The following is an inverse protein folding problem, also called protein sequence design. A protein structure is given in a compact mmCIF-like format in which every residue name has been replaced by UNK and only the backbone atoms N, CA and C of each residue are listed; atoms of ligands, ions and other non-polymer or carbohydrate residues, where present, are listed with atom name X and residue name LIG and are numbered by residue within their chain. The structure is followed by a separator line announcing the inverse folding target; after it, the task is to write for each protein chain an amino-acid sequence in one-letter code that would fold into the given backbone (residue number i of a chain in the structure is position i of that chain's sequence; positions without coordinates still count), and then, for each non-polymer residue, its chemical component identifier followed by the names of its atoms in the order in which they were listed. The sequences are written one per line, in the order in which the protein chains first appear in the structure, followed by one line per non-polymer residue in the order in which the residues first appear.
data_IF_330360451656
#
_entry.id   IF_330360451656
#
_cell.length_a   1.000
_cell.length_b   1.000
_cell.length_c   1.000
_cell.angle_alpha   90.00
_cell.angle_beta   90.00
_cell.angle_gamma   90.00
#
_symmetry.space_group_name_H-M   'P 1'
#
loop_
_entity.id
_entity.type
_entity.pdbx_description
1 polymer ?
#
# COMPACT_ATOMS: atom_id res chain seq x y z
N UNK A 1 -2.60 21.51 30.29
CA UNK A 1 -0.97 20.33 30.04
C UNK A 1 -1.01 20.16 28.60
N UNK A 2 -0.33 20.28 27.78
CA UNK A 2 -0.58 20.42 26.81
C UNK A 2 0.69 19.28 26.31
N UNK A 3 0.11 17.79 26.39
CA UNK A 3 0.79 16.88 25.39
C UNK A 3 1.60 17.05 24.28
N UNK A 4 2.51 17.81 23.91
CA UNK A 4 3.41 17.95 22.89
C UNK A 4 3.52 16.00 22.36
N UNK A 5 2.86 15.36 21.54
CA UNK A 5 3.71 14.42 21.06
C UNK A 5 4.80 14.57 19.90
N UNK A 6 5.82 13.98 20.70
CA UNK A 6 7.03 14.23 20.16
C UNK A 6 6.95 12.85 18.63
N UNK A 7 6.60 13.58 17.80
CA UNK A 7 6.65 12.53 16.07
C UNK A 7 8.73 12.93 16.18
N UNK A 8 8.81 11.75 15.85
CA UNK A 8 10.37 11.30 15.37
C UNK A 8 9.90 12.07 14.23
N UNK A 9 11.00 13.16 13.71
CA UNK A 9 10.83 13.22 12.29
C UNK A 9 11.49 12.40 11.34
N UNK A 10 10.94 11.71 10.52
CA UNK A 10 11.32 10.55 10.14
C UNK A 10 12.55 11.66 8.69
N UNK A 11 13.87 11.29 9.30
CA UNK A 11 14.97 11.73 8.27
C UNK A 11 15.34 10.95 6.89
N UNK A 12 14.77 11.29 5.96
CA UNK A 12 14.67 10.27 5.11
C UNK A 12 13.13 10.74 3.64
N UNK A 13 13.43 9.70 2.32
CA UNK A 13 12.66 9.96 2.05
C UNK A 13 11.47 8.93 2.37
N UNK A 14 10.12 9.15 2.51
CA UNK A 14 8.83 8.28 2.60
C UNK A 14 9.48 7.12 2.22
N UNK A 15 9.36 5.99 2.61
CA UNK A 15 9.51 4.16 2.66
C UNK A 15 8.11 4.46 1.79
N UNK A 16 8.46 3.63 0.47
CA UNK A 16 6.98 2.88 -0.27
C UNK A 16 6.98 1.10 0.07
N UNK A 17 5.59 0.92 0.20
CA UNK A 17 5.31 -0.46 -0.10
C UNK A 17 4.21 -0.61 -1.12
N UNK A 18 4.90 -1.15 -2.30
CA UNK A 18 4.06 -1.46 -3.70
C UNK A 18 2.91 -2.97 -3.58
N UNK A 19 1.61 -2.73 -3.96
CA UNK A 19 1.12 -3.85 -4.14
C UNK A 19 0.77 -3.96 -5.60
N UNK A 20 1.06 -4.86 -6.26
CA UNK A 20 1.11 -5.35 -8.09
C UNK A 20 0.23 -6.59 -7.82
N UNK A 21 -0.14 -6.56 -9.52
CA UNK A 21 -0.78 -7.32 -9.48
C UNK A 21 -2.05 -7.37 -10.73
N UNK A 22 -2.58 -8.26 -11.45
CA UNK A 22 -3.56 -8.49 -12.41
C UNK A 22 -4.87 -7.53 -12.01
N UNK A 23 -5.50 -7.36 -12.70
CA UNK A 23 -7.02 -6.59 -12.45
C UNK A 23 -7.69 -7.68 -11.71
N UNK A 24 -8.22 -7.35 -10.72
CA UNK A 24 -9.41 -8.15 -9.75
C UNK A 24 -8.32 -9.34 -9.30
N UNK A 25 -7.07 -8.76 -8.99
CA UNK A 25 -6.72 -10.13 -7.81
C UNK A 25 -6.57 -9.73 -6.41
N UNK A 26 -6.98 -8.72 -5.71
CA UNK A 26 -7.22 -8.18 -4.42
C UNK A 26 -6.74 -7.26 -4.47
N UNK A 27 -5.94 -6.78 -4.51
CA UNK A 27 -4.88 -5.80 -4.77
C UNK A 27 -5.45 -4.39 -3.04
N UNK A 28 -6.20 -3.73 -3.79
CA UNK A 28 -7.30 -3.00 -3.42
C UNK A 28 -7.62 -3.46 -1.87
N UNK A 29 -8.26 -5.02 -1.44
CA UNK A 29 -8.78 -5.34 -0.59
C UNK A 29 -7.38 -5.06 0.44
N UNK A 30 -6.22 -5.75 -0.02
CA UNK A 30 -4.65 -5.66 0.61
C UNK A 30 -4.22 -4.68 1.01
N UNK A 31 -4.52 -3.27 0.35
CA UNK A 31 -4.10 -2.18 0.63
C UNK A 31 -5.05 -1.81 1.85
N UNK A 32 -6.34 -1.55 1.22
CA UNK A 32 -7.15 -1.15 3.06
C UNK A 32 -6.68 -1.57 3.96
N UNK A 33 -6.82 -2.93 3.70
CA UNK A 33 -6.23 -3.85 4.85
C UNK A 33 -5.28 -3.60 5.56
N UNK A 34 -4.23 -2.93 5.31
CA UNK A 34 -3.06 -3.00 5.50
C UNK A 34 -2.85 -1.28 5.96
N UNK A 35 -3.74 -0.62 5.16
CA UNK A 35 -4.02 1.08 5.43
C UNK A 35 -4.55 1.00 7.21
N UNK A 36 -5.28 0.06 6.83
CA UNK A 36 -6.21 0.47 8.48
C UNK A 36 -5.29 -0.21 9.88
N UNK A 37 -4.59 -1.35 10.02
CA UNK A 37 -3.47 -1.62 10.44
C UNK A 37 -2.52 -0.67 11.09
N UNK A 38 -2.01 -0.66 9.71
CA UNK A 38 -1.01 0.93 10.33
C UNK A 38 -1.76 2.10 10.90
N UNK A 39 -2.36 2.31 10.81
CA UNK A 39 -3.19 3.67 10.69
C UNK A 39 -3.72 3.32 12.58
N UNK A 40 -4.33 1.81 13.08
CA UNK A 40 -4.65 1.83 13.95
C UNK A 40 -3.37 2.29 15.02
N UNK A 41 -2.10 1.72 14.59
CA UNK A 41 -0.88 1.47 15.09
C UNK A 41 -0.50 3.67 15.37
N UNK A 42 -1.34 4.43 15.10
CA UNK A 42 -1.05 6.10 15.01
C UNK A 42 -0.15 5.47 13.52
N UNK A 43 0.23 5.39 12.68
CA UNK A 43 1.14 5.44 11.42
C UNK A 43 0.29 6.50 10.61
N UNK A 44 1.12 7.41 10.19
CA UNK A 44 0.36 8.31 9.58
C UNK A 44 1.15 7.56 7.62
N UNK A 45 -0.52 6.56 7.27
CA UNK A 45 -0.30 6.21 5.88
C UNK A 45 -0.86 7.01 4.47
N UNK A 46 0.07 7.34 3.78
CA UNK A 46 -0.21 7.96 2.50
C UNK A 46 -0.43 6.84 1.34
N UNK A 47 -1.34 7.13 0.75
CA UNK A 47 -2.03 5.82 -0.60
C UNK A 47 -2.00 6.57 -2.11
N UNK A 48 -0.97 6.16 -3.04
CA UNK A 48 -1.49 6.12 -4.22
C UNK A 48 -1.51 4.92 -4.73
N UNK A 49 -2.77 5.60 -6.20
CA UNK A 49 -3.04 4.51 -7.21
C UNK A 49 -2.81 4.69 -8.46
N UNK A 50 -2.01 3.81 -9.51
CA UNK A 50 -2.07 3.88 -10.78
C UNK A 50 -2.91 3.09 -11.54
N UNK A 51 -4.14 3.77 -11.98
CA UNK A 51 -5.29 3.29 -12.93
C UNK A 51 -4.81 3.12 -14.13
N UNK A 52 -4.95 1.92 -15.12
CA UNK A 52 -4.46 1.92 -16.23
C UNK A 52 -5.35 2.57 -17.28
N UNK A 53 -6.24 2.96 -17.33
CA UNK A 53 -7.73 3.18 -17.28
C UNK A 53 -7.81 5.00 -17.30
N UNK A 54 -8.24 5.36 -18.46
CA UNK A 54 -8.61 6.55 -17.81
C UNK A 54 -9.57 6.83 -16.80
N UNK A 55 -9.38 7.94 -16.14
CA UNK A 55 -10.75 8.32 -14.92
C UNK A 55 -11.25 9.82 -15.19
N UNK A 56 -12.27 10.15 -15.04
CA UNK A 56 -12.31 11.29 -14.90
C UNK A 56 -12.25 12.33 -13.41
N UNK A 57 -11.69 13.24 -14.01
CA UNK A 57 -10.88 14.18 -13.22
C UNK A 57 -11.44 14.78 -11.91
N UNK A 58 -12.86 15.05 -12.63
CA UNK A 58 -13.59 16.27 -11.57
C UNK A 58 -15.52 15.33 -12.23
N UNK A 59 -15.99 16.00 -11.57
CA UNK A 59 -17.22 15.39 -11.80
C UNK A 59 -17.96 17.14 -13.15
N UNK A 60 -18.79 16.45 -14.20
CA UNK A 60 -19.16 17.02 -15.23
C UNK A 60 -19.88 18.70 -14.84
N UNK A 61 -19.44 19.85 -15.35
CA UNK A 61 -20.46 20.96 -15.17
C UNK A 61 -19.99 21.48 -13.49
N UNK A 62 -19.41 21.03 -12.94
CA UNK A 62 -18.73 21.99 -11.69
C UNK A 62 -17.44 23.18 -12.01
N UNK A 63 -17.10 24.33 -11.24
CA UNK A 63 -16.87 25.01 -11.54
C UNK A 63 -15.44 25.07 -11.63
N UNK A 64 -14.56 23.97 -10.86
CA UNK A 64 -13.44 23.35 -10.75
C UNK A 64 -13.28 22.47 -11.80
N UNK A 65 -14.29 21.78 -12.44
CA UNK A 65 -13.81 21.09 -13.88
C UNK A 65 -14.17 22.05 -14.88
N UNK A 66 -14.49 23.17 -14.80
CA UNK A 66 -14.78 24.31 -15.98
C UNK A 66 -13.09 24.92 -16.14
N UNK A 67 -12.70 25.37 -15.03
CA UNK A 67 -11.18 25.86 -15.00
C UNK A 67 -10.54 24.89 -15.61
N UNK A 68 -10.44 23.40 -15.14
CA UNK A 68 -9.72 22.61 -16.41
C UNK A 68 -10.12 22.67 -17.94
N UNK A 69 -11.31 22.94 -18.29
CA UNK A 69 -11.41 22.97 -19.34
C UNK A 69 -10.58 24.11 -20.27
N UNK A 70 -11.16 25.13 -19.44
CA UNK A 70 -10.35 26.28 -19.77
C UNK A 70 -9.20 27.10 -19.66
N UNK A 71 -8.06 25.36 -19.68
CA UNK A 71 -6.65 25.23 -19.64
C UNK A 71 -5.77 26.04 -18.61
N UNK A 72 -6.60 25.54 -17.31
CA UNK A 72 -6.19 25.43 -16.16
C UNK A 72 -5.07 23.99 -16.05
N UNK A 73 -3.79 24.24 -15.70
CA UNK A 73 -2.74 23.03 -15.78
C UNK A 73 -3.43 21.87 -14.73
N UNK A 74 -3.41 22.98 -13.75
CA UNK A 74 -3.75 22.05 -12.05
C UNK A 74 -4.87 23.44 -11.60
N UNK A 75 -6.14 22.29 -10.88
CA UNK A 75 -6.76 23.00 -10.42
C UNK A 75 -6.84 22.11 -8.47
N UNK A 76 -7.24 23.12 -7.88
CA UNK A 76 -6.90 22.82 -6.22
C UNK A 76 -8.33 23.11 -5.68
N UNK A 77 -8.95 22.45 -5.31
CA UNK A 77 -10.75 22.74 -4.82
C UNK A 77 -9.93 22.39 -3.15
N UNK A 78 -10.67 23.37 -2.08
CA UNK A 78 -10.72 22.90 -0.74
C UNK A 78 -11.45 23.55 -0.11
N UNK A 79 -11.94 23.16 0.64
CA UNK A 79 -12.45 23.73 2.09
C UNK A 79 -12.32 23.40 3.68
N UNK A 80 -13.10 23.67 4.77
CA UNK A 80 -12.07 23.56 5.85
C UNK A 80 -11.77 22.10 6.48
N UNK A 81 -12.53 20.93 5.85
CA UNK A 81 -12.05 20.06 5.58
C UNK A 81 -11.65 18.93 4.61
N UNK A 82 -11.14 19.31 3.91
CA UNK A 82 -10.72 18.63 2.74
C UNK A 82 -9.82 19.39 1.35
N UNK A 83 -8.89 18.82 0.57
CA UNK A 83 -8.55 19.52 -0.14
C UNK A 83 -8.43 18.53 -1.41
N UNK A 84 -8.93 18.66 -2.62
CA UNK A 84 -8.93 17.94 -3.89
C UNK A 84 -7.78 18.71 -4.73
N UNK A 85 -6.76 18.16 -5.23
CA UNK A 85 -5.75 18.64 -6.30
C UNK A 85 -5.77 17.31 -7.80
N UNK A 86 -6.66 18.40 -8.85
CA UNK A 86 -6.91 17.71 -10.06
C UNK A 86 -5.60 18.29 -11.01
N UNK A 87 -4.92 17.68 -11.80
CA UNK A 87 -3.69 17.91 -12.66
C UNK A 87 -4.18 16.78 -13.63
N UNK A 88 -3.85 17.33 -14.78
CA UNK A 88 -4.38 16.79 -16.66
C UNK A 88 -2.84 16.27 -16.82
N UNK A 89 -1.84 15.60 -16.04
CA UNK A 89 -0.77 15.29 -16.62
C UNK A 89 -0.66 13.83 -15.78
N UNK A 90 0.31 13.28 -15.81
CA UNK A 90 0.32 11.90 -15.75
C UNK A 90 1.81 12.43 -14.41
N UNK A 91 1.50 11.52 -13.29
CA UNK A 91 2.50 11.98 -11.92
C UNK A 91 3.27 10.66 -11.70
N UNK A 92 4.63 10.79 -11.70
CA UNK A 92 5.46 9.56 -11.41
C UNK A 92 4.99 9.20 -10.08
N UNK A 93 5.95 7.76 -9.28
CA UNK A 93 5.44 6.95 -8.15
C UNK A 93 6.63 8.16 -7.20
N UNK A 94 7.69 8.19 -7.78
CA UNK A 94 8.72 9.90 -7.38
C UNK A 94 8.57 11.22 -7.29
N UNK A 95 7.64 11.83 -8.06
CA UNK A 95 6.69 12.87 -7.91
C UNK A 95 6.01 13.00 -6.42
N UNK A 96 5.55 11.35 -6.58
CA UNK A 96 4.51 11.41 -5.42
C UNK A 96 4.79 11.68 -4.12
N UNK A 97 6.04 10.33 -4.22
CA UNK A 97 6.48 10.04 -3.01
C UNK A 97 6.99 11.51 -2.30
N UNK A 98 7.52 12.42 -3.03
CA UNK A 98 8.48 13.95 -2.70
C UNK A 98 7.01 14.80 -2.17
N UNK A 99 6.04 14.40 -3.19
CA UNK A 99 4.93 15.47 -2.31
C UNK A 99 4.06 14.96 -0.80
N UNK A 100 4.67 14.15 -0.49
CA UNK A 100 4.29 13.28 0.39
C UNK A 100 4.94 13.14 1.64
N UNK A 101 6.50 14.16 1.63
CA UNK A 101 7.25 14.19 2.41
C UNK A 101 7.10 15.31 3.58
N UNK A 102 7.37 14.70 4.50
CA UNK A 102 6.81 15.29 6.11
C UNK A 102 5.28 14.82 6.21
N UNK A 103 4.46 14.96 5.23
CA UNK A 103 2.81 14.56 5.85
C UNK A 103 2.70 13.02 6.36
N UNK A 104 3.32 12.23 5.85
CA UNK A 104 3.15 10.55 6.13
C UNK A 104 4.03 9.63 5.92
N UNK A 105 4.24 9.07 6.96
CA UNK A 105 5.22 8.14 7.21
C UNK A 105 5.52 6.82 6.53
N UNK A 106 4.81 6.54 5.55
CA UNK A 106 4.80 5.15 4.68
C UNK A 106 3.51 5.72 3.74
N UNK A 107 4.15 5.59 2.25
CA UNK A 107 3.15 5.91 1.42
C UNK A 107 2.98 3.91 1.22
N UNK A 108 1.45 3.23 1.13
CA UNK A 108 1.43 2.23 -0.04
C UNK A 108 0.31 3.10 -1.42
N UNK A 109 1.49 2.24 -2.05
CA UNK A 109 1.51 2.70 -4.02
C UNK A 109 0.56 1.24 -4.22
N UNK A 110 -1.02 1.38 -5.07
CA UNK A 110 -1.25 0.16 -5.60
C UNK A 110 -1.05 0.44 -7.14
N UNK A 111 -0.10 -0.13 -8.04
CA UNK A 111 0.21 -0.40 -9.44
C UNK A 111 1.34 0.34 -9.32
N UNK A 112 1.71 1.04 -10.33
CA UNK A 112 2.94 1.48 -10.53
C UNK A 112 4.19 0.28 -10.64
N UNK A 113 3.90 -0.39 -11.56
CA UNK A 113 4.54 -1.82 -11.71
C UNK A 113 6.25 -1.53 -11.86
N UNK A 114 6.24 -0.83 -12.72
CA UNK A 114 8.11 -0.32 -13.53
C UNK A 114 8.79 0.15 -12.61
N UNK A 115 7.99 1.11 -11.47
CA UNK A 115 8.67 1.85 -10.19
C UNK A 115 9.68 0.68 -9.37
N UNK A 116 10.55 1.04 -8.91
CA UNK A 116 12.08 0.72 -8.38
C UNK A 116 11.63 0.83 -6.80
N UNK A 117 10.61 0.34 -6.15
CA UNK A 117 9.93 0.07 -4.39
C UNK A 117 9.76 -1.46 -3.74
N UNK A 118 10.23 -1.64 -2.85
CA UNK A 118 9.51 -2.86 -2.77
C UNK A 118 7.69 -3.08 -2.57
N UNK A 119 7.94 -4.41 -3.15
CA UNK A 119 6.39 -5.00 -3.79
C UNK A 119 5.86 -6.37 -2.98
N UNK A 120 4.74 -6.24 -3.11
CA UNK A 120 4.04 -7.17 -2.73
C UNK A 120 3.38 -7.97 -4.05
N UNK A 121 3.26 -9.10 -4.67
CA UNK A 121 2.56 -9.35 -5.49
C UNK A 121 1.39 -10.35 -5.60
N UNK A 122 0.35 -10.10 -5.96
CA UNK A 122 -0.68 -10.96 -6.47
C UNK A 122 -1.05 -11.59 -7.56
N UNK A 123 -1.15 -12.76 -7.54
CA UNK A 123 -1.11 -13.55 -8.76
C UNK A 123 -2.39 -14.78 -8.67
N UNK A 124 -2.91 -15.43 -9.78
CA UNK A 124 -3.95 -16.22 -9.49
C UNK A 124 -3.35 -18.06 -10.04
N UNK A 125 -2.38 -17.26 -10.86
CA UNK A 125 -1.50 -18.45 -11.47
C UNK A 125 0.24 -18.64 -11.59
N UNK A 126 0.59 -19.51 -12.12
CA UNK A 126 2.25 -19.70 -12.81
C UNK A 126 2.22 -18.35 -13.47
N UNK A 127 1.75 -18.77 -14.60
CA UNK A 127 1.53 -17.60 -15.68
C UNK A 127 1.55 -16.32 -15.41
N UNK A 128 0.62 -15.84 -14.62
CA UNK A 128 0.72 -14.48 -14.01
C UNK A 128 2.02 -14.44 -13.57
N UNK A 129 2.54 -15.17 -12.57
CA UNK A 129 3.86 -14.96 -12.33
C UNK A 129 4.93 -14.65 -12.70
N UNK A 130 5.38 -15.52 -13.72
CA UNK A 130 6.18 -15.34 -14.89
C UNK A 130 6.04 -14.12 -15.70
N UNK A 131 4.50 -13.50 -16.34
CA UNK A 131 4.92 -12.45 -16.85
C UNK A 131 5.30 -11.20 -15.93
N UNK A 132 4.62 -10.78 -14.49
CA UNK A 132 4.71 -9.62 -13.80
C UNK A 132 6.55 -10.10 -13.29
N UNK A 133 6.79 -11.04 -13.61
CA UNK A 133 8.64 -11.18 -13.21
C UNK A 133 9.50 -10.26 -14.48
N UNK A 134 8.43 -10.24 -15.59
CA UNK A 134 9.33 -9.61 -16.78
C UNK A 134 9.09 -7.83 -16.67
N UNK A 135 8.02 -7.55 -15.74
CA UNK A 135 7.50 -5.85 -15.22
C UNK A 135 7.64 -5.55 -14.27
N UNK A 136 8.04 -6.18 -13.39
CA UNK A 136 8.27 -5.73 -11.90
C UNK A 136 9.70 -6.28 -10.99
N UNK A 137 10.19 -5.28 -10.73
CA UNK A 137 11.58 -5.61 -9.81
C UNK A 137 10.98 -5.88 -8.37
N UNK A 138 12.33 -6.00 -7.81
CA UNK A 138 12.34 -5.40 -5.89
C UNK A 138 10.78 -6.21 -5.57
N UNK A 139 10.32 -7.26 -5.70
CA UNK A 139 9.66 -8.39 -5.47
C UNK A 139 9.64 -9.42 -4.21
N UNK A 140 9.37 -9.31 -2.72
CA UNK A 140 9.25 -9.07 -1.54
C UNK A 140 8.94 -10.47 -1.39
N UNK A 141 7.43 -10.30 -1.86
CA UNK A 141 6.20 -11.28 -1.36
C UNK A 141 5.69 -11.67 -2.72
N UNK A 142 5.11 -13.15 -2.74
CA UNK A 142 4.09 -13.25 -3.43
C UNK A 142 3.10 -13.89 -2.62
N UNK A 143 1.83 -13.57 -3.43
CA UNK A 143 0.63 -14.03 -2.81
C UNK A 143 -0.47 -14.94 -3.55
N UNK A 144 -0.60 -15.60 -3.37
CA UNK A 144 -1.52 -16.86 -4.96
C UNK A 144 -2.73 -16.80 -4.44
N UNK A 145 -3.65 -17.11 -5.18
CA UNK A 145 -5.14 -17.54 -4.99
C UNK A 145 -5.38 -19.19 -5.17
N UNK A 146 -4.20 -19.56 -6.01
CA UNK A 146 -4.00 -21.06 -5.90
C UNK A 146 -2.58 -21.61 -5.50
N UNK A 147 -3.07 -23.07 -5.36
CA UNK A 147 -1.66 -23.71 -4.92
C UNK A 147 -1.00 -24.37 -5.73
N UNK A 148 -0.34 -23.94 -6.08
CA UNK A 148 0.89 -24.44 -7.41
C UNK A 148 1.78 -25.19 -7.02
N UNK A 149 2.08 -26.05 -7.13
CA UNK A 149 3.38 -26.79 -7.04
C UNK A 149 4.74 -26.20 -7.56
N UNK A 150 4.04 -26.27 -8.96
CA UNK A 150 5.37 -25.34 -10.34
C UNK A 150 5.74 -24.24 -9.22
N UNK A 151 5.08 -23.30 -8.89
CA UNK A 151 5.28 -21.69 -8.08
C UNK A 151 6.26 -21.67 -6.79
N UNK A 152 6.69 -22.81 -6.28
CA UNK A 152 7.43 -23.15 -5.20
C UNK A 152 9.03 -23.56 -6.28
N UNK A 153 9.08 -24.33 -7.09
CA UNK A 153 9.92 -24.57 -8.18
C UNK A 153 10.39 -22.85 -9.06
N UNK A 154 9.72 -22.49 -9.83
CA UNK A 154 9.47 -21.10 -10.15
C UNK A 154 10.75 -20.07 -9.45
N UNK A 155 10.07 -20.26 -8.13
CA UNK A 155 10.78 -19.23 -7.10
C UNK A 155 12.23 -19.26 -6.87
N UNK A 156 12.25 -20.96 -6.76
CA UNK A 156 14.00 -21.69 -6.18
C UNK A 156 14.95 -21.22 -7.32
N UNK A 157 14.57 -21.49 -8.35
CA UNK A 157 15.37 -21.03 -9.98
C UNK A 157 16.14 -19.79 -10.08
N UNK A 158 15.75 -19.06 -9.70
CA UNK A 158 16.35 -17.53 -9.84
C UNK A 158 16.51 -16.66 -9.11
N UNK A 159 16.55 -17.18 -7.20
CA UNK A 159 17.17 -16.18 -6.74
C UNK A 159 18.02 -17.28 -5.51
N UNK A 160 19.41 -16.81 -5.33
CA UNK A 160 19.71 -17.40 -3.88
C UNK A 160 18.75 -17.04 -2.86
N UNK A 161 17.99 -15.78 -2.49
CA UNK A 161 16.98 -15.84 -1.19
C UNK A 161 15.90 -16.62 -1.98
N UNK A 162 14.83 -17.16 -1.42
CA UNK A 162 13.54 -18.02 -2.25
C UNK A 162 12.97 -16.75 -1.42
N UNK A 163 12.22 -15.87 -2.25
CA UNK A 163 10.97 -15.12 -2.21
C UNK A 163 9.84 -16.03 -1.75
N UNK A 164 8.76 -15.53 -0.72
CA UNK A 164 8.33 -16.40 0.26
C UNK A 164 6.66 -16.54 -0.78
N UNK A 165 6.08 -17.35 -1.24
CA UNK A 165 5.02 -17.42 -1.72
C UNK A 165 3.92 -17.72 -0.55
N UNK A 166 2.72 -17.01 -0.43
CA UNK A 166 1.89 -17.56 0.77
C UNK A 166 0.21 -17.27 -0.20
N UNK A 167 -0.72 -18.15 0.70
CA UNK A 167 -1.81 -18.64 -0.18
C UNK A 167 -2.93 -17.46 0.70
N UNK A 168 -3.31 -16.77 -0.24
CA UNK A 168 -5.02 -15.77 0.14
C UNK A 168 -5.76 -16.36 1.04
N UNK A 169 -5.89 -17.87 1.07
CA UNK A 169 -6.82 -18.47 1.83
C UNK A 169 -6.43 -18.39 3.25
N UNK A 170 -4.87 -18.05 3.88
CA UNK A 170 -4.56 -17.66 4.91
C UNK A 170 -4.56 -16.52 5.42
N UNK A 171 -5.47 -15.80 5.59
CA UNK A 171 -5.59 -14.24 5.84
C UNK A 171 -4.83 -13.88 7.32
N UNK A 172 -4.98 -14.22 8.26
CA UNK A 172 -4.60 -13.89 9.20
C UNK A 172 -2.55 -14.04 9.26
N UNK A 173 -2.34 -15.14 8.36
CA UNK A 173 -1.01 -15.04 8.09
C UNK A 173 -0.26 -13.85 7.49
N UNK A 174 -0.91 -13.74 6.37
CA UNK A 174 -0.66 -12.48 5.17
C UNK A 174 -0.95 -11.19 5.94
N UNK A 175 -1.73 -11.37 6.80
CA UNK A 175 -2.30 -10.04 7.11
C UNK A 175 -0.71 -9.63 8.15
N UNK A 176 -0.38 -10.40 9.24
CA UNK A 176 1.51 -10.49 9.84
C UNK A 176 2.00 -10.43 9.04
N UNK A 177 2.29 -10.95 7.78
CA UNK A 177 3.63 -10.92 6.87
C UNK A 177 3.67 -9.46 6.28
N UNK A 178 2.53 -9.26 5.94
CA UNK A 178 2.38 -7.70 4.88
C UNK A 178 2.48 -6.96 6.27
N UNK A 179 2.31 -6.97 6.86
CA UNK A 179 2.31 -6.04 7.94
C UNK A 179 3.91 -6.13 8.85
N UNK A 180 4.13 -6.56 8.57
CA UNK A 180 5.85 -7.19 9.19
C UNK A 180 6.76 -6.37 7.98
N UNK A 181 6.50 -6.77 7.07
CA UNK A 181 7.51 -5.52 5.81
C UNK A 181 7.11 -4.24 5.40
N UNK A 182 6.02 -3.63 6.09
CA UNK A 182 5.73 -2.52 6.21
C UNK A 182 6.32 -1.77 7.19
N UNK A 183 6.25 -2.48 8.27
CA UNK A 183 7.22 -2.09 9.66
C UNK A 183 8.79 -2.27 9.63
N UNK A 184 8.89 -2.96 8.91
CA UNK A 184 10.26 -3.17 8.08
C UNK A 184 11.04 -1.67 7.48
N UNK A 185 10.41 -1.93 6.44
CA UNK A 185 10.61 -0.55 5.84
C UNK A 185 10.73 1.11 6.49
N UNK A 186 10.01 1.00 7.36
CA UNK A 186 9.58 1.90 8.62
C UNK A 186 10.97 2.34 9.38
N UNK A 187 11.48 1.19 9.97
CA UNK A 187 12.98 1.23 10.60
C UNK A 187 13.54 1.02 9.96
N UNK A 188 13.81 0.44 9.02
CA UNK A 188 15.19 0.61 7.84
C UNK A 188 15.51 2.17 7.68
N UNK A 189 14.22 3.07 7.26
CA UNK A 189 14.26 4.62 6.97
C UNK A 189 14.56 5.54 8.57
N UNK A 190 14.60 4.60 9.40
CA UNK A 190 15.00 6.09 10.68
C UNK A 190 15.99 5.22 11.11
N UNK A 191 17.31 4.23 10.60
CA UNK A 191 18.11 4.29 10.74
C UNK A 191 18.63 3.63 11.90
N UNK A 192 17.65 2.62 12.57
CA UNK A 192 17.55 1.79 13.67
C UNK A 192 18.05 0.07 12.93
N UNK A 193 18.91 -0.12 13.38
CA UNK A 193 19.73 -1.71 13.10
C UNK A 193 18.53 -2.68 12.87
N UNK A 194 18.76 -3.81 12.35
CA UNK A 194 17.47 -4.67 12.28
C UNK A 194 17.78 -5.43 13.14
N UNK A 195 17.02 -5.67 14.14
CA UNK A 195 17.26 -6.43 15.33
C UNK A 195 16.38 -7.80 15.28
N UNK A 196 17.02 -8.43 13.82
CA UNK A 196 17.09 -9.45 13.92
C UNK A 196 17.82 -10.35 13.95
N UNK A 197 18.87 -10.67 15.03
CA UNK A 197 19.50 -12.08 15.19
C UNK A 197 19.79 -11.80 17.04
N UNK A 198 19.20 -12.93 17.57
CA UNK A 198 19.19 -13.47 18.60
C UNK A 198 19.02 -12.92 19.97
N UNK A 199 17.82 -12.61 20.45
CA UNK A 199 17.76 -12.93 21.45
C UNK A 199 16.17 -12.74 22.09
N UNK A 200 16.38 -14.65 22.76
CA UNK A 200 14.84 -15.05 23.21
C UNK A 200 14.47 -13.73 24.35
N UNK A 201 13.25 -13.20 24.23
CA UNK A 201 12.94 -12.65 25.25
C UNK A 201 11.27 -13.38 25.56
N UNK A 202 11.31 -14.28 26.38
CA UNK A 202 10.12 -15.00 26.83
C UNK A 202 9.41 -13.97 27.55
N UNK A 203 8.58 -13.00 27.06
CA UNK A 203 7.43 -12.00 27.43
C UNK A 203 6.27 -11.95 27.02
N UNK A 204 5.24 -12.95 27.22
CA UNK A 204 3.95 -13.06 26.69
C UNK A 204 3.14 -11.83 26.53
N UNK A 205 3.19 -10.92 25.30
CA UNK A 205 1.95 -9.81 25.07
C UNK A 205 0.94 -10.74 24.99
N UNK A 206 -0.25 -10.79 25.37
CA UNK A 206 -1.63 -11.27 25.07
C UNK A 206 -1.61 -10.77 23.54
N UNK A 207 -2.11 -11.16 22.83
CA UNK A 207 -3.18 -11.12 21.88
C UNK A 207 -4.23 -11.04 21.92
N UNK A 208 -4.81 -9.84 21.94
CA UNK A 208 -6.01 -8.86 22.23
C UNK A 208 -6.84 -9.58 20.76
N UNK A 209 -7.76 -10.67 21.45
CA UNK A 209 -9.01 -11.21 19.98
C UNK A 209 -9.22 -9.96 18.90
N UNK A 210 -8.85 -10.01 18.15
CA UNK A 210 -9.36 -9.47 16.62
C UNK A 210 -11.18 -9.37 16.50
N UNK A 211 -11.54 -10.28 16.76
CA UNK A 211 -13.11 -10.74 16.96
C UNK A 211 -13.76 -9.85 17.67
N UNK A 212 -14.10 -9.26 18.86
CA UNK A 212 -14.57 -8.45 19.54
C UNK A 212 -14.91 -7.04 19.05
N UNK A 213 -14.99 -6.23 18.25
CA UNK A 213 -15.82 -5.17 18.37
C UNK A 213 -16.69 -4.85 17.70
N UNK A 214 -17.77 -5.78 17.56
CA UNK A 214 -19.13 -5.82 16.85
C UNK A 214 -20.17 -4.23 17.36
N UNK A 215 -20.11 -2.97 16.94
CA UNK A 215 -21.58 -2.45 16.71
C UNK A 215 -20.91 -1.27 15.64
N UNK A 216 -22.00 -1.52 14.48
CA UNK A 216 -22.84 -0.92 13.36
C UNK A 216 -22.52 0.76 13.76
N UNK A 217 -21.54 1.25 12.47
CA UNK A 217 -22.73 2.45 11.93
C UNK A 217 -22.91 1.86 10.72
N UNK A 218 -23.89 2.09 10.25
CA UNK A 218 -23.98 1.73 8.70
C UNK A 218 -23.77 2.84 7.96
N UNK A 219 -23.42 2.74 6.51
CA UNK A 219 -23.32 3.81 5.57
C UNK A 219 -24.52 3.70 5.22
N UNK A 220 -24.86 4.65 4.76
CA UNK A 220 -26.14 4.31 3.68
C UNK A 220 -26.16 4.06 2.43
N UNK A 221 -26.97 2.79 2.23
CA UNK A 221 -27.50 2.68 0.96
C UNK A 221 -27.88 3.74 0.29
N UNK A 222 -27.15 4.23 -0.54
CA UNK A 222 -28.14 5.32 -1.76
C UNK A 222 -28.39 4.35 -3.03
N UNK A 223 -29.38 4.44 -2.86
CA UNK A 223 -30.03 3.49 -4.28
C UNK A 223 -30.45 4.59 -5.23
N UNK A 224 -30.22 4.13 -6.14
CA UNK A 224 -31.09 4.72 -7.50
C UNK A 224 -32.36 5.49 -7.72
N UNK A 225 -32.26 6.52 -8.39
CA UNK A 225 -32.92 6.82 -9.51
C UNK A 225 -31.73 7.87 -10.65
#
# INVERSE_FOLDING_TARGET
VSMESHHATVQGPVPVLQIVGYKNSGKTTLACRLIRALSTQGIRVGSAKHDAHHFQLDDPGTDSSRHLLHGAIETVLTSSEATRIMRKSETSLEEIVQSMYGKVDLLIAEGFKSADYPKIALIRNVNEMINLRSQATNIYMWLSWEEDANMKSVTSVVSKNTTPVLLLRDQALIDQEVLNLALSLLQSNMGIPDIREGDSLTGGAHCADWNNTGRGTEFPDEGSE
#
